data_IF_271946659606
#
_entry.id   IF_271946659606
#
_cell.length_a   1.000
_cell.length_b   1.000
_cell.length_c   1.000
_cell.angle_alpha   90.00
_cell.angle_beta   90.00
_cell.angle_gamma   90.00
#
_symmetry.space_group_name_H-M   'P 1'
#
loop_
_entity.id
_entity.type
_entity.pdbx_description
1 polymer ?
#
# COMPACT_ATOMS: atom_id res chain seq x y z
N UNK A 1 -16.28 -7.47 4.50
CA UNK A 1 -14.88 -7.44 5.73
C UNK A 1 -15.20 -6.30 6.39
N UNK A 2 -15.40 -6.49 7.68
CA UNK A 2 -15.52 -5.69 8.90
C UNK A 2 -14.36 -3.84 8.33
N UNK A 3 -15.56 -2.72 8.25
CA UNK A 3 -15.51 -1.72 8.11
C UNK A 3 -14.38 -1.29 9.23
N UNK A 4 -14.12 -1.75 10.57
CA UNK A 4 -13.41 -1.41 11.74
C UNK A 4 -12.13 -1.91 11.58
N UNK A 5 -11.89 -2.84 11.16
CA UNK A 5 -10.64 -3.75 10.74
C UNK A 5 -10.03 -3.17 9.80
N UNK A 6 -11.16 -2.76 8.15
CA UNK A 6 -10.02 -1.96 7.28
C UNK A 6 -9.52 -0.39 7.83
N UNK A 7 -10.57 0.23 8.28
CA UNK A 7 -9.84 1.34 8.86
C UNK A 7 -8.68 1.37 9.64
N UNK A 8 -8.70 0.20 10.79
CA UNK A 8 -7.48 0.03 11.98
C UNK A 8 -6.37 -0.27 10.85
N UNK A 9 -6.26 -1.07 9.99
CA UNK A 9 -5.02 -1.48 9.27
C UNK A 9 -4.66 -0.21 8.38
N UNK A 10 -5.35 0.47 7.81
CA UNK A 10 -4.90 1.15 7.00
C UNK A 10 -4.46 2.61 7.86
N UNK A 11 -5.07 3.17 8.79
CA UNK A 11 -4.18 4.32 9.88
C UNK A 11 -2.84 3.43 10.63
N UNK A 12 -2.92 1.89 10.69
CA UNK A 12 -1.69 1.56 11.43
C UNK A 12 -0.71 1.40 9.90
N UNK A 13 -1.21 1.33 8.68
CA UNK A 13 -0.16 0.94 7.68
C UNK A 13 0.02 2.74 7.62
N UNK A 14 -0.84 3.64 7.64
CA UNK A 14 -0.28 5.15 7.16
C UNK A 14 0.61 5.40 8.19
N UNK A 15 0.08 5.47 9.47
CA UNK A 15 1.03 6.18 10.83
C UNK A 15 2.23 5.23 11.23
N UNK A 16 2.15 4.20 10.98
CA UNK A 16 3.28 3.36 12.05
C UNK A 16 4.06 3.17 10.98
N UNK A 17 3.75 2.33 10.02
CA UNK A 17 4.61 1.39 9.03
C UNK A 17 5.17 2.58 7.80
N UNK A 18 4.56 3.27 7.46
CA UNK A 18 4.58 4.35 6.05
C UNK A 18 6.12 5.57 7.13
N UNK A 19 5.46 5.86 8.16
CA UNK A 19 6.34 7.09 8.80
C UNK A 19 7.75 5.92 9.73
N UNK A 20 7.67 4.62 9.82
CA UNK A 20 8.95 4.24 9.93
C UNK A 20 9.92 3.75 8.67
N UNK A 21 9.24 3.43 7.64
CA UNK A 21 9.94 3.73 6.23
C UNK A 21 10.50 4.64 5.83
N UNK A 22 9.55 6.12 6.26
CA UNK A 22 10.37 7.03 5.85
C UNK A 22 11.55 7.58 6.22
N UNK A 23 11.11 7.53 7.79
CA UNK A 23 12.16 7.64 8.99
C UNK A 23 13.37 7.07 8.03
N UNK A 24 13.22 5.76 7.97
CA UNK A 24 14.87 4.96 7.71
C UNK A 24 15.12 5.50 5.89
N UNK A 25 14.28 6.08 5.39
CA UNK A 25 14.38 6.28 4.00
C UNK A 25 15.37 7.57 4.19
N UNK A 26 15.09 8.57 4.48
CA UNK A 26 15.47 9.52 4.10
C UNK A 26 16.69 9.94 5.69
N UNK A 27 16.97 9.37 6.75
CA UNK A 27 18.20 9.21 7.38
C UNK A 27 19.12 8.29 7.60
N UNK A 28 18.70 6.84 6.95
CA UNK A 28 19.73 5.81 7.24
C UNK A 28 19.48 4.95 5.76
N UNK A 29 18.99 5.41 4.49
CA UNK A 29 18.78 4.89 3.59
C UNK A 29 20.37 4.27 2.83
N UNK A 30 21.39 3.25 2.43
CA UNK A 30 22.53 3.48 1.73
C UNK A 30 22.06 2.49 0.68
N UNK A 31 22.23 3.08 -0.54
CA UNK A 31 21.49 2.68 -1.72
C UNK A 31 22.57 1.07 -1.96
N UNK A 32 23.81 1.43 -1.79
CA UNK A 32 25.17 -0.03 -1.84
C UNK A 32 24.91 -0.63 -0.95
N UNK A 33 24.43 -0.39 0.16
CA UNK A 33 24.12 -1.08 0.95
C UNK A 33 22.86 -2.32 1.11
N UNK A 34 21.35 -1.34 0.54
CA UNK A 34 20.10 -2.12 0.25
C UNK A 34 20.73 -2.94 -1.09
N UNK A 35 21.78 -2.93 -1.69
CA UNK A 35 21.58 -3.47 -3.13
C UNK A 35 22.37 -4.98 -2.88
N UNK A 36 23.27 -4.68 -1.95
CA UNK A 36 24.07 -5.98 -1.28
C UNK A 36 23.08 -6.56 -0.57
N UNK A 37 21.91 -6.36 0.12
CA UNK A 37 20.84 -7.19 0.38
C UNK A 37 19.87 -7.64 -0.95
N UNK A 38 19.84 -9.30 -0.45
CA UNK A 38 19.51 -9.43 -2.04
C UNK A 38 18.13 -9.93 -1.36
N UNK A 39 17.57 -10.40 -0.08
CA UNK A 39 16.43 -10.34 -0.04
C UNK A 39 15.61 -9.11 0.55
N UNK A 40 16.41 -7.54 0.98
CA UNK A 40 15.79 -6.53 0.57
C UNK A 40 15.44 -6.24 -0.63
N UNK A 41 16.23 -6.73 -1.77
CA UNK A 41 15.73 -6.22 -3.25
C UNK A 41 14.20 -6.94 -3.40
N UNK A 42 14.62 -8.27 -3.43
CA UNK A 42 13.33 -9.11 -3.49
C UNK A 42 11.92 -8.62 -3.18
N UNK A 43 11.92 -8.20 -1.88
CA UNK A 43 10.93 -8.11 -0.91
C UNK A 43 10.57 -6.61 -1.69
N UNK A 44 11.21 -5.65 -1.87
CA UNK A 44 11.18 -4.84 -2.25
C UNK A 44 10.49 -4.45 -3.70
N UNK A 45 10.98 -5.61 -4.75
CA UNK A 45 10.16 -6.07 -5.89
C UNK A 45 8.77 -6.43 -5.97
N UNK A 46 8.65 -7.29 -5.11
CA UNK A 46 7.98 -7.69 -4.84
C UNK A 46 6.59 -6.75 -4.36
N UNK A 47 6.81 -6.11 -3.45
CA UNK A 47 5.87 -5.42 -3.19
C UNK A 47 5.33 -4.46 -3.97
N UNK A 48 6.37 -3.85 -5.32
CA UNK A 48 5.66 -3.24 -6.45
C UNK A 48 4.97 -3.72 -6.94
N UNK A 49 5.37 -5.17 -7.34
CA UNK A 49 4.69 -6.25 -8.84
C UNK A 49 3.39 -6.23 -8.06
N UNK A 50 3.33 -6.46 -6.42
CA UNK A 50 1.98 -7.09 -5.82
C UNK A 50 0.77 -5.72 -5.92
N UNK A 51 1.38 -4.41 -5.98
CA UNK A 51 0.46 -3.05 -6.25
C UNK A 51 0.18 -3.00 -7.57
N UNK A 52 1.14 -3.64 -8.47
CA UNK A 52 0.51 -3.19 -10.13
C UNK A 52 -0.52 -4.49 -10.04
N UNK A 53 0.02 -5.33 -9.52
CA UNK A 53 -1.19 -7.03 -9.81
C UNK A 53 -2.46 -6.52 -8.99
N UNK A 54 -2.46 -6.07 -7.69
CA UNK A 54 -3.79 -5.35 -7.32
C UNK A 54 -4.57 -4.45 -8.10
N UNK A 55 -3.64 -3.79 -8.52
CA UNK A 55 -4.79 -2.50 -9.81
C UNK A 55 -4.95 -2.88 -10.67
N UNK A 56 -4.16 -3.84 -11.58
CA UNK A 56 -4.30 -4.52 -12.51
C UNK A 56 -5.87 -5.70 -11.96
N UNK A 57 -6.05 -6.44 -10.85
CA UNK A 57 -7.32 -6.73 -10.50
C UNK A 57 -7.95 -6.17 -10.29
N UNK A 58 -8.26 -5.00 -9.87
CA UNK A 58 -9.59 -3.92 -9.64
C UNK A 58 -9.87 -3.62 -10.84
N UNK A 59 -8.66 -3.20 -11.46
CA UNK A 59 -8.96 -3.16 -13.37
C UNK A 59 -10.06 -3.35 -13.87
N UNK A 60 -10.13 -4.81 -13.73
CA UNK A 60 -11.38 -5.80 -14.06
C UNK A 60 -12.00 -6.20 -13.22
N UNK A 61 -11.94 -5.78 -11.58
CA UNK A 61 -12.93 -6.36 -10.66
C UNK A 61 -13.24 -4.81 -10.23
N UNK A 62 -14.44 -3.81 -10.79
CA UNK A 62 -14.17 -2.85 -10.22
C UNK A 62 -14.68 -2.92 -8.80
N UNK A 63 -14.53 -2.22 -7.72
CA UNK A 63 -15.48 -2.66 -6.21
C UNK A 63 -16.87 -1.49 -6.43
N UNK A 64 -16.33 -0.17 -6.27
CA UNK A 64 -17.21 1.24 -6.24
C UNK A 64 -16.69 2.47 -7.49
N UNK A 65 -17.14 3.90 -6.89
CA UNK A 65 -16.73 4.56 -7.80
C UNK A 65 -14.83 5.16 -7.92
N UNK A 66 -14.21 4.77 -6.64
CA UNK A 66 -13.14 5.27 -6.95
C UNK A 66 -12.28 4.20 -8.00
N UNK A 67 -11.34 4.34 -9.02
CA UNK A 67 -10.78 3.32 -10.34
C UNK A 67 -9.42 3.47 -9.52
N UNK A 68 -9.52 1.86 -10.14
CA UNK A 68 -8.15 1.34 -9.52
C UNK A 68 -6.74 1.92 -9.55
N UNK A 69 -6.57 3.24 -10.29
CA UNK A 69 -5.44 4.07 -10.04
C UNK A 69 -5.04 4.66 -8.64
N UNK A 70 -6.05 4.86 -8.12
CA UNK A 70 -6.32 5.51 -6.96
C UNK A 70 -5.47 4.38 -6.01
N UNK A 71 -5.34 3.11 -6.00
CA UNK A 71 -4.33 2.20 -5.43
C UNK A 71 -3.23 2.43 -5.47
N UNK A 72 -2.79 2.43 -6.59
CA UNK A 72 -1.50 2.37 -6.84
C UNK A 72 -1.21 4.28 -6.65
N UNK A 73 -1.47 5.49 -6.62
CA UNK A 73 -1.57 6.44 -6.31
C UNK A 73 -1.45 6.28 -4.61
N UNK A 74 -2.48 5.75 -3.77
CA UNK A 74 -2.54 5.36 -2.03
C UNK A 74 -1.45 4.65 -1.35
N UNK A 75 -0.68 3.66 -2.57
CA UNK A 75 0.32 3.17 -2.28
C UNK A 75 1.78 3.42 -2.45
N UNK A 76 1.38 4.46 -2.92
CA UNK A 76 3.12 5.51 -3.61
C UNK A 76 2.96 6.82 -2.16
N UNK A 77 2.02 7.31 -1.98
CA UNK A 77 1.68 8.28 -0.55
C UNK A 77 1.99 8.02 0.83
N UNK A 78 1.97 5.97 1.03
CA UNK A 78 2.01 5.11 1.85
C UNK A 78 2.56 4.27 1.64
N UNK A 79 1.88 3.20 2.03
CA UNK A 79 1.95 2.41 1.92
C UNK A 79 1.50 1.03 0.90
N UNK A 80 1.53 0.01 0.96
CA UNK A 80 -0.09 -0.96 0.48
C UNK A 80 -0.39 -1.69 1.82
N UNK A 81 0.00 -1.66 2.90
CA UNK A 81 -0.91 -2.05 4.51
C UNK A 81 -1.89 -0.66 4.82
N UNK A 82 -1.68 0.32 3.95
CA UNK A 82 -2.50 1.47 3.95
C UNK A 82 -3.49 1.38 2.91
N UNK A 83 -2.84 1.51 1.79
CA UNK A 83 -3.71 1.75 0.53
C UNK A 83 -4.42 0.93 -0.08
N UNK A 84 -4.20 -0.81 0.29
CA UNK A 84 -5.61 -1.73 -0.07
C UNK A 84 -6.67 -1.56 0.67
N UNK A 85 -6.46 -1.40 2.37
CA UNK A 85 -7.47 -1.86 2.94
C UNK A 85 -8.39 0.06 3.22
N UNK A 86 -7.95 0.69 2.79
CA UNK A 86 -7.81 2.69 2.87
C UNK A 86 -9.15 2.29 0.91
N UNK A 87 -8.58 1.77 -0.15
CA UNK A 87 -9.07 1.93 -0.67
C UNK A 87 -10.37 0.85 -0.72
N UNK A 88 -10.39 0.10 -0.37
CA UNK A 88 -11.50 -0.98 -0.44
C UNK A 88 -12.36 -0.07 0.66
N UNK A 89 -12.28 0.44 2.03
CA UNK A 89 -13.03 0.84 2.74
C UNK A 89 -13.70 1.90 2.15
N UNK A 90 -12.96 2.89 1.43
CA UNK A 90 -13.29 3.96 0.51
C UNK A 90 -14.34 3.79 -0.87
N UNK A 91 -14.72 2.65 -1.34
CA UNK A 91 -15.53 2.24 -2.55
C UNK A 91 -16.58 1.21 -1.57
N UNK A 92 -16.31 0.81 -0.65
CA UNK A 92 -17.58 0.26 0.70
C UNK A 92 -17.91 0.53 1.74
N UNK A 93 -17.39 2.04 2.11
CA UNK A 93 -17.84 3.00 3.05
C UNK A 93 -19.56 3.23 2.71
N UNK A 94 -20.51 3.56 1.61
CA UNK A 94 -21.38 4.05 1.36
C UNK A 94 -22.72 3.33 1.05
N UNK A 95 -22.32 1.79 0.79
CA UNK A 95 -22.70 0.66 0.84
C UNK A 95 -23.95 0.11 1.70
N UNK A 96 -24.65 -0.04 1.99
CA UNK A 96 -25.65 -0.25 3.17
C UNK A 96 -25.12 -1.76 3.58
#
# INVERSE_FOLDING_TARGET
MNKTVLFLFSVTGLLVVNNLFLYWWFFEFDLNLFLSNTIGVALFLEAFLLMLLLAYYFKHHPIGKYKWYWLIILSLLGSLLFALPFYYWLNTKDKK
#
